data_IF_338101203062
#
_entry.id   IF_338101203062
#
_cell.length_a   1.000
_cell.length_b   1.000
_cell.length_c   1.000
_cell.angle_alpha   90.00
_cell.angle_beta   90.00
_cell.angle_gamma   90.00
#
_symmetry.space_group_name_H-M   'P 1'
#
loop_
_entity.id
_entity.type
_entity.pdbx_description
1 polymer ?
#
# COMPACT_ATOMS: atom_id res chain seq x y z
N UNK A 1 18.49 -0.40 13.74
CA UNK A 1 17.36 -0.49 13.08
C UNK A 1 17.81 -1.37 11.89
N UNK A 2 17.25 -2.96 11.89
CA UNK A 2 17.83 -3.60 10.72
C UNK A 2 16.56 -2.91 9.57
N UNK A 3 17.09 -3.34 8.88
CA UNK A 3 16.26 -3.46 7.23
C UNK A 3 16.58 -4.26 6.47
N UNK A 4 15.28 -5.06 6.02
CA UNK A 4 15.03 -6.16 5.00
C UNK A 4 15.34 -5.62 3.64
N UNK A 5 15.56 -6.62 2.96
CA UNK A 5 15.33 -6.69 0.89
C UNK A 5 14.01 -6.62 0.89
N UNK A 6 13.19 -7.06 1.55
CA UNK A 6 11.83 -7.26 1.45
C UNK A 6 10.60 -5.76 2.14
N UNK A 7 11.64 -4.67 2.89
CA UNK A 7 11.22 -3.48 3.39
C UNK A 7 11.22 -2.42 1.80
N UNK A 8 12.48 -3.08 1.50
CA UNK A 8 13.06 -2.57 -0.02
C UNK A 8 12.27 -2.35 -0.99
N UNK A 9 12.27 -3.52 -1.38
CA UNK A 9 11.39 -4.36 -2.11
C UNK A 9 9.88 -4.94 -1.99
N UNK A 10 8.74 -3.86 -2.18
CA UNK A 10 7.36 -4.37 -1.55
C UNK A 10 6.43 -4.48 -2.81
N UNK A 11 6.03 -5.38 -2.99
CA UNK A 11 4.78 -5.98 -4.29
C UNK A 11 3.76 -5.01 -3.35
N UNK A 12 3.05 -4.16 -4.49
CA UNK A 12 2.15 -3.14 -4.18
C UNK A 12 1.49 -2.42 -5.90
N UNK A 13 0.35 -1.95 -5.49
CA UNK A 13 -0.03 -1.02 -6.63
C UNK A 13 0.24 0.16 -6.87
N UNK A 14 0.66 0.99 -7.81
CA UNK A 14 0.66 2.15 -8.32
C UNK A 14 -0.19 3.14 -8.57
N UNK A 15 -0.30 4.33 -8.48
CA UNK A 15 1.14 4.91 -9.28
C UNK A 15 2.04 5.23 -8.11
N UNK A 16 1.66 5.32 -6.63
CA UNK A 16 2.20 6.15 -5.44
C UNK A 16 2.33 5.05 -3.89
N UNK A 17 3.11 4.88 -3.77
CA UNK A 17 3.70 4.20 -2.63
C UNK A 17 2.99 4.79 -0.94
N UNK A 18 3.22 6.24 -0.74
CA UNK A 18 2.36 6.69 -0.16
C UNK A 18 1.27 7.18 -0.54
N UNK A 19 0.49 7.58 -1.52
CA UNK A 19 -0.38 7.98 -1.61
C UNK A 19 -1.73 7.15 -2.53
N UNK A 20 -0.87 5.76 -2.48
CA UNK A 20 -2.02 4.46 -3.01
C UNK A 20 -1.46 3.14 -1.93
N UNK A 21 -0.75 2.73 -2.06
CA UNK A 21 -0.19 1.77 -0.83
C UNK A 21 -0.62 1.97 0.39
N UNK A 22 0.27 3.19 1.12
CA UNK A 22 -0.17 3.56 2.48
C UNK A 22 -2.02 3.83 2.94
N UNK A 23 -2.63 4.98 1.79
CA UNK A 23 -3.82 4.77 2.35
C UNK A 23 -4.84 3.49 2.26
N UNK A 24 -4.20 2.55 0.93
CA UNK A 24 -5.38 0.89 1.40
C UNK A 24 -5.05 0.52 2.04
N UNK A 25 -3.78 0.53 2.98
CA UNK A 25 -3.11 -0.51 3.92
C UNK A 25 -4.07 0.03 4.91
N UNK A 26 -4.36 1.03 5.28
CA UNK A 26 -4.63 2.24 6.48
C UNK A 26 -5.66 1.95 6.68
N UNK A 27 -6.85 1.81 5.37
CA UNK A 27 -8.50 1.76 5.11
C UNK A 27 -8.80 -0.06 5.49
N UNK A 28 -7.55 -0.75 4.75
CA UNK A 28 -7.84 -2.66 5.50
C UNK A 28 -8.21 -2.69 7.06
N UNK A 29 -6.72 -2.13 7.59
CA UNK A 29 -6.43 -2.27 8.88
C UNK A 29 -7.63 -1.65 9.71
N UNK A 30 -8.54 -0.21 9.11
CA UNK A 30 -9.72 -0.24 9.72
C UNK A 30 -10.90 -0.75 9.81
N UNK A 31 -10.94 -1.43 8.58
CA UNK A 31 -12.22 -2.59 8.85
C UNK A 31 -12.02 -3.60 9.34
N UNK A 32 -10.74 -4.08 9.29
CA UNK A 32 -10.26 -5.38 10.27
C UNK A 32 -9.59 -5.18 11.76
N UNK A 33 -10.17 -4.17 11.52
CA UNK A 33 -9.68 -3.47 13.71
C UNK A 33 -11.47 -3.90 13.89
N UNK A 34 -12.43 -2.88 13.04
CA UNK A 34 -13.61 -3.62 13.27
C UNK A 34 -14.31 -4.63 13.42
N UNK A 35 -13.87 -5.66 12.27
CA UNK A 35 -13.67 -7.24 12.51
C UNK A 35 -13.26 -7.79 13.95
N UNK A 36 -11.85 -7.47 14.35
CA UNK A 36 -11.52 -7.77 15.34
C UNK A 36 -12.07 -7.48 17.04
N UNK A 37 -12.29 -6.16 16.85
CA UNK A 37 -13.33 -5.76 18.10
C UNK A 37 -14.55 -5.91 17.86
N UNK A 38 -15.29 -7.18 16.66
CA UNK A 38 -16.94 -7.16 16.77
C UNK A 38 -17.49 -5.97 16.43
N UNK A 39 -17.13 -5.12 16.16
CA UNK A 39 -17.70 -3.73 15.73
C UNK A 39 -18.71 -3.77 14.43
N UNK A 40 -18.05 -4.37 13.47
CA UNK A 40 -18.00 -4.64 11.85
C UNK A 40 -19.52 -5.19 12.30
N UNK A 41 -20.12 -6.08 12.56
CA UNK A 41 -21.76 -6.49 12.40
C UNK A 41 -22.21 -5.32 12.41
N UNK A 42 -21.87 -4.30 13.32
CA UNK A 42 -23.04 -3.28 14.06
C UNK A 42 -22.88 -1.67 12.89
N UNK A 43 -21.43 -1.88 12.31
CA UNK A 43 -21.26 -0.48 11.59
C UNK A 43 -22.56 -0.31 10.27
N UNK A 44 -22.93 0.70 10.31
CA UNK A 44 -23.92 0.83 8.94
C UNK A 44 -23.43 2.04 8.48
N UNK A 45 -22.69 2.78 8.70
CA UNK A 45 -21.90 3.97 7.97
C UNK A 45 -20.19 3.98 7.74
N UNK A 46 -19.69 4.21 6.80
CA UNK A 46 -18.19 5.16 7.51
C UNK A 46 -18.46 6.25 6.70
N UNK A 47 -17.42 6.90 7.23
CA UNK A 47 -16.34 8.21 6.80
C UNK A 47 -14.84 8.12 6.34
N UNK A 48 -14.35 8.73 5.62
CA UNK A 48 -12.67 8.76 5.66
C UNK A 48 -12.61 10.07 5.15
N UNK A 49 -11.81 10.57 5.54
CA UNK A 49 -11.23 12.03 5.61
C UNK A 49 -10.01 12.06 5.60
N UNK A 50 -9.63 12.72 4.01
CA UNK A 50 -7.81 12.58 3.81
C UNK A 50 -7.76 13.93 3.78
N UNK A 51 -6.41 14.34 4.71
CA UNK A 51 -5.66 15.27 5.12
C UNK A 51 -4.05 15.62 4.38
N UNK A 52 -3.68 17.00 4.48
CA UNK A 52 -2.64 17.64 3.89
C UNK A 52 -2.37 17.25 2.29
N UNK A 53 -0.88 16.64 2.20
CA UNK A 53 -1.01 15.99 0.37
C UNK A 53 -1.70 14.81 0.47
N UNK A 54 -2.05 13.90 1.37
CA UNK A 54 -3.26 13.25 1.12
C UNK A 54 -4.75 13.77 0.30
N UNK A 55 -5.22 15.16 1.04
CA UNK A 55 -6.46 15.94 0.58
C UNK A 55 -5.81 16.63 -0.84
N UNK A 56 -5.12 16.83 -0.63
CA UNK A 56 -4.81 18.51 -2.35
C UNK A 56 -4.50 17.36 -3.20
N UNK A 57 -3.46 16.19 -2.95
CA UNK A 57 -2.86 15.55 -4.34
C UNK A 57 -2.88 14.13 -5.02
N UNK A 58 -4.04 13.07 -4.12
CA UNK A 58 -4.69 12.14 -3.73
C UNK A 58 -5.80 12.19 -4.70
N UNK A 59 -6.09 12.72 -5.47
CA UNK A 59 -6.97 12.30 -6.50
C UNK A 59 -6.47 11.72 -7.69
N UNK A 60 -4.90 12.95 -8.08
CA UNK A 60 -4.07 12.54 -9.38
C UNK A 60 -3.34 10.75 -8.78
N UNK A 61 -3.25 10.65 -7.86
CA UNK A 61 -2.34 9.61 -7.01
C UNK A 61 -3.49 8.39 -6.62
N UNK A 62 -4.55 9.09 -7.67
CA UNK A 62 -5.24 7.46 -7.22
C UNK A 62 -6.07 6.89 -5.41
N UNK A 63 -5.67 7.98 -4.92
CA UNK A 63 -6.27 7.98 -3.42
C UNK A 63 -7.12 7.41 -2.83
N UNK A 64 -8.51 7.89 -3.44
CA UNK A 64 -9.68 7.82 -3.29
C UNK A 64 -10.30 5.64 -3.58
N UNK A 65 -9.53 5.55 -4.61
CA UNK A 65 -9.70 4.31 -5.19
C UNK A 65 -9.82 3.16 -4.21
N UNK A 66 -7.59 3.81 -3.81
CA UNK A 66 -6.86 2.92 -3.01
C UNK A 66 -7.79 2.85 -1.11
N UNK A 67 -8.68 4.00 -0.96
CA UNK A 67 -9.24 3.91 0.01
C UNK A 67 -10.48 2.78 -0.10
N UNK A 68 -11.32 3.40 -1.12
CA UNK A 68 -12.40 2.04 -1.39
C UNK A 68 -12.15 0.82 -1.38
N UNK A 69 -10.76 0.23 -2.08
CA UNK A 69 -10.61 -1.08 -2.49
C UNK A 69 -10.30 -1.92 -0.87
N UNK A 70 -9.32 -0.84 -0.21
CA UNK A 70 -8.63 -1.25 1.33
C UNK A 70 -10.09 -1.60 2.60
N UNK A 71 -11.42 -0.53 2.16
CA UNK A 71 -12.77 -0.90 2.68
C UNK A 71 -12.76 -2.12 2.82
N UNK A 72 -13.05 -2.63 1.46
CA UNK A 72 -13.57 -3.47 0.96
C UNK A 72 -12.36 -4.62 0.90
N UNK A 73 -11.85 -5.01 1.87
CA UNK A 73 -10.38 -5.65 2.60
C UNK A 73 -9.29 -5.99 1.21
N UNK A 74 -9.26 -5.36 0.42
CA UNK A 74 -8.45 -5.62 -0.83
C UNK A 74 -7.05 -5.04 -0.39
N UNK A 75 -5.97 -6.16 -0.51
CA UNK A 75 -4.39 -6.00 -0.33
C UNK A 75 -3.72 -5.24 -1.41
N UNK A 76 -2.50 -4.01 -1.24
CA UNK A 76 -1.44 -3.50 -2.29
C UNK A 76 -1.26 -4.45 -3.08
N UNK A 77 -0.84 -5.58 -2.34
CA UNK A 77 0.01 -6.66 -2.56
C UNK A 77 -1.04 -7.77 -3.38
N UNK A 78 -2.00 -8.11 -3.72
CA UNK A 78 -3.08 -9.12 -3.88
C UNK A 78 -3.65 -8.62 -4.63
N UNK A 79 -4.18 -7.07 -4.96
CA UNK A 79 -5.54 -6.27 -5.58
C UNK A 79 -5.54 -6.86 -6.94
N UNK A 80 -6.23 -7.28 -7.45
CA UNK A 80 -6.44 -7.46 -9.20
C UNK A 80 -6.85 -5.67 -9.74
N UNK A 81 -5.46 -5.47 -10.47
CA UNK A 81 -5.31 -4.00 -10.95
C UNK A 81 -5.96 -3.90 -12.37
N UNK A 82 -6.68 -4.84 -12.83
CA UNK A 82 -7.78 -5.05 -13.86
C UNK A 82 -9.04 -4.80 -13.38
N UNK A 83 -9.60 -5.33 -12.84
CA UNK A 83 -10.59 -5.30 -11.98
C UNK A 83 -10.94 -4.08 -10.91
N UNK A 84 -9.96 -3.34 -10.85
CA UNK A 84 -9.85 -2.42 -9.76
C UNK A 84 -10.91 -1.32 -10.14
N UNK A 85 -10.82 -0.96 -11.12
CA UNK A 85 -11.53 0.70 -11.75
C UNK A 85 -12.84 -0.10 -11.77
N UNK A 86 -13.23 -1.31 -12.40
CA UNK A 86 -14.38 -1.60 -12.25
C UNK A 86 -15.25 -1.93 -10.98
N UNK A 87 -14.43 -1.84 -9.52
CA UNK A 87 -15.09 -2.04 -8.56
C UNK A 87 -15.12 -0.73 -7.74
N UNK A 88 -14.37 0.52 -8.34
CA UNK A 88 -14.53 1.50 -8.04
C UNK A 88 -16.05 2.32 -8.14
N UNK A 89 -16.05 1.73 -9.55
CA UNK A 89 -17.50 2.26 -10.41
C UNK A 89 -18.15 0.78 -9.98
N UNK A 90 -18.63 0.33 -9.30
CA UNK A 90 -19.74 -0.45 -8.91
C UNK A 90 -20.23 0.64 -7.11
N UNK A 91 -18.91 0.96 -6.61
CA UNK A 91 -19.07 1.52 -5.46
C UNK A 91 -19.67 2.57 -5.76
N UNK A 92 -19.97 3.53 -6.65
CA UNK A 92 -20.12 4.61 -7.30
C UNK A 92 -21.48 4.66 -7.42
N UNK A 93 -21.56 4.22 -8.37
CA UNK A 93 -22.87 3.68 -9.29
C UNK A 93 -24.32 3.17 -8.29
N UNK A 94 -23.67 1.93 -7.41
CA UNK A 94 -25.25 1.17 -6.56
C UNK A 94 -24.54 2.03 -4.85
N UNK A 95 -23.39 3.16 -4.88
CA UNK A 95 -23.42 4.13 -3.52
C UNK A 95 -23.69 3.02 -2.16
N UNK A 96 -22.83 1.66 -2.48
CA UNK A 96 -23.00 0.30 -1.53
C UNK A 96 -21.48 0.09 -1.58
N UNK A 97 -21.19 -0.47 -0.34
CA UNK A 97 -19.62 -0.61 -0.03
C UNK A 97 -19.83 -1.81 0.96
N UNK A 98 -18.83 -3.19 0.47
CA UNK A 98 -18.80 -4.02 1.03
C UNK A 98 -17.94 -4.48 1.78
N UNK A 99 -18.12 -3.95 3.09
CA UNK A 99 -16.74 -4.68 4.14
C UNK A 99 -16.28 -5.52 4.22
N UNK A 100 -15.08 -5.16 4.00
CA UNK A 100 -14.15 -7.05 4.36
C UNK A 100 -14.24 -7.84 3.19
N UNK A 101 -15.27 -7.02 2.26
CA UNK A 101 -15.87 -8.35 1.30
C UNK A 101 -14.60 -9.86 0.46
N UNK A 102 -13.48 -8.87 0.00
CA UNK A 102 -12.81 -9.77 -0.32
C UNK A 102 -11.84 -11.02 0.71
N UNK A 103 -11.87 -10.92 2.08
CA UNK A 103 -11.60 -11.90 2.62
C UNK A 103 -12.84 -12.70 3.14
N UNK A 104 -13.87 -11.77 3.73
CA UNK A 104 -15.46 -12.41 4.02
C UNK A 104 -16.86 -12.50 3.34
N UNK A 105 -16.46 -12.03 1.71
CA UNK A 105 -17.61 -12.24 0.96
C UNK A 105 -18.48 -11.23 1.40
N UNK A 106 -19.11 -10.85 0.16
CA UNK A 106 -20.03 -10.00 0.33
C UNK A 106 -21.29 -9.49 1.55
N UNK A 107 -21.10 -10.42 2.71
CA UNK A 107 -22.46 -10.47 3.44
C UNK A 107 -22.48 -8.69 4.12
N UNK A 108 -21.48 -8.32 4.15
CA UNK A 108 -21.27 -7.20 4.98
C UNK A 108 -21.37 -5.67 4.30
N UNK A 109 -22.24 -5.34 3.97
CA UNK A 109 -22.58 -4.46 2.76
C UNK A 109 -22.99 -3.15 3.87
N UNK A 110 -22.58 -1.59 3.33
CA UNK A 110 -23.27 -0.82 4.19
C UNK A 110 -23.81 0.57 2.54
N UNK A 111 -24.35 1.08 3.23
CA UNK A 111 -24.94 2.22 2.77
C UNK A 111 -23.58 3.39 1.89
N UNK A 112 -23.15 3.85 1.07
CA UNK A 112 -21.91 4.23 1.11
C UNK A 112 -21.40 5.57 0.00
N UNK A 113 -21.88 6.69 0.16
CA UNK A 113 -22.22 7.67 -0.75
C UNK A 113 -20.41 8.08 -0.93
N UNK A 114 -19.60 7.58 -2.14
CA UNK A 114 -18.40 8.58 -2.34
C UNK A 114 -18.00 9.38 -2.05
N UNK A 115 -19.28 10.46 -2.72
CA UNK A 115 -18.78 11.72 -3.08
C UNK A 115 -18.86 12.91 -1.78
N UNK A 116 -19.59 12.10 -0.71
CA UNK A 116 -20.14 12.88 0.81
C UNK A 116 -19.31 12.38 1.79
N UNK A 117 -18.99 11.06 1.86
CA UNK A 117 -18.32 10.16 2.92
C UNK A 117 -17.15 9.68 2.53
N UNK A 118 -16.35 10.22 1.41
CA UNK A 118 -14.65 10.18 1.68
C UNK A 118 -14.55 11.66 0.74
N UNK A 119 -13.80 12.47 1.84
CA UNK A 119 -13.60 13.52 1.90
C UNK A 119 -12.08 14.04 1.74
N UNK A 120 -11.58 15.04 0.49
CA UNK A 120 -10.20 15.27 0.42
C UNK A 120 -9.91 16.86 0.97
N UNK A 121 -9.49 16.59 2.52
CA UNK A 121 -9.09 18.05 2.91
C UNK A 121 -8.34 18.65 2.49
N UNK A 122 -8.04 19.93 1.23
CA UNK A 122 -6.98 19.94 0.34
C UNK A 122 -5.80 21.39 1.48
N UNK A 123 -6.60 21.84 2.13
CA UNK A 123 -6.45 23.07 3.32
C UNK A 123 -5.83 22.50 4.73
N UNK A 124 -7.00 21.36 5.00
CA UNK A 124 -6.48 21.20 6.36
C UNK A 124 -5.56 20.36 7.03
N UNK A 125 -4.49 20.09 7.61
CA UNK A 125 -3.38 18.88 7.66
C UNK A 125 -3.85 18.59 9.29
N UNK A 126 -3.21 17.21 9.17
CA UNK A 126 -3.16 16.60 10.87
C UNK A 126 -1.65 17.04 11.32
N UNK A 127 -1.77 16.97 12.83
CA UNK A 127 -0.47 17.85 13.76
C UNK A 127 1.51 16.89 13.24
N UNK A 128 0.95 15.38 13.50
CA UNK A 128 2.09 14.33 13.26
C UNK A 128 2.43 14.23 11.83
N UNK A 129 1.87 14.17 10.84
CA UNK A 129 2.52 13.93 9.25
C UNK A 129 1.52 14.70 8.31
N UNK A 130 2.08 14.82 7.29
CA UNK A 130 1.54 16.07 6.04
C UNK A 130 0.56 14.65 5.06
N UNK A 131 1.00 13.34 5.28
CA UNK A 131 0.24 12.25 4.58
C UNK A 131 -1.04 11.75 5.39
N UNK A 132 -1.98 12.46 6.43
CA UNK A 132 -3.10 12.11 7.59
C UNK A 132 -4.35 11.44 6.80
N UNK A 133 -4.65 10.51 7.18
CA UNK A 133 -6.61 9.75 6.78
C UNK A 133 -6.73 9.43 8.33
N UNK A 134 -7.73 10.01 8.26
CA UNK A 134 -9.21 9.73 9.56
C UNK A 134 -10.07 8.94 8.86
N UNK A 135 -10.60 7.75 9.44
CA UNK A 135 -11.53 6.94 9.45
C UNK A 135 -12.57 6.83 10.79
N UNK A 136 -13.74 6.98 10.07
CA UNK A 136 -15.12 6.83 11.33
C UNK A 136 -15.71 6.05 10.85
N UNK A 137 -16.55 5.17 11.66
CA UNK A 137 -17.60 4.18 11.44
C UNK A 137 -18.42 4.82 12.57
N UNK A 138 -20.10 4.42 12.44
CA UNK A 138 -21.25 4.38 13.03
C UNK A 138 -21.89 3.41 12.69
N UNK A 139 -22.67 3.13 13.86
CA UNK A 139 -24.39 2.06 13.58
C UNK A 139 -25.42 2.95 13.09
N UNK A 140 -26.30 2.07 13.36
CA UNK A 140 -27.64 2.52 12.38
C UNK A 140 -28.20 3.84 13.38
N UNK A 141 -28.11 3.97 14.13
CA UNK A 141 -28.68 5.32 15.13
C UNK A 141 -27.46 6.29 14.79
N UNK A 142 -26.30 5.97 14.10
CA UNK A 142 -25.47 7.30 13.77
C UNK A 142 -24.52 7.53 14.76
N UNK A 143 -24.35 6.71 15.73
CA UNK A 143 -23.23 6.43 17.44
C UNK A 143 -22.70 6.53 16.72
N UNK A 144 -20.74 6.98 17.21
CA UNK A 144 -20.12 6.60 16.68
C UNK A 144 -19.26 5.35 17.36
N UNK A 145 -18.83 5.07 16.25
CA UNK A 145 -18.29 2.89 17.05
C UNK A 145 -16.89 2.67 17.30
N UNK A 146 -16.33 3.94 16.09
CA UNK A 146 -14.35 3.72 15.74
C UNK A 146 -14.11 4.88 15.12
N UNK A 147 -13.45 5.50 15.62
CA UNK A 147 -12.59 6.73 14.96
C UNK A 147 -11.00 6.02 15.28
N UNK A 148 -10.46 6.36 13.90
CA UNK A 148 -8.71 6.26 14.13
C UNK A 148 -8.21 7.25 13.06
N UNK A 149 -6.93 7.71 12.86
CA UNK A 149 -6.33 8.17 12.34
C UNK A 149 -4.98 7.58 12.06
N UNK A 150 -4.75 7.41 11.15
CA UNK A 150 -3.50 7.00 10.01
C UNK A 150 -2.45 7.57 9.65
N UNK A 151 -1.11 7.16 9.51
CA UNK A 151 -0.58 8.22 8.70
C UNK A 151 0.88 7.48 7.58
N UNK A 152 0.69 7.92 6.61
CA UNK A 152 1.13 7.02 5.56
C UNK A 152 2.80 7.94 5.10
N UNK A 153 3.71 6.99 6.30
CA UNK A 153 5.27 7.82 6.33
C UNK A 153 5.98 7.99 5.27
N UNK A 154 5.84 7.26 4.21
CA UNK A 154 7.01 6.36 3.02
C UNK A 154 7.06 5.32 2.85
N UNK A 155 7.49 4.78 1.91
CA UNK A 155 7.89 3.06 1.80
C UNK A 155 6.23 2.07 1.48
N UNK A 156 5.11 2.62 1.74
CA UNK A 156 3.99 2.18 1.90
C UNK A 156 3.86 1.88 3.27
N UNK A 157 4.18 2.59 4.27
CA UNK A 157 4.43 2.38 6.15
C UNK A 157 3.08 3.27 6.54
N UNK A 158 2.52 2.53 6.94
CA UNK A 158 1.20 3.28 7.85
C UNK A 158 1.39 3.28 9.61
N UNK A 159 1.33 3.96 10.14
CA UNK A 159 1.15 4.53 11.48
C UNK A 159 -0.05 4.92 12.01
N UNK A 160 -0.34 4.13 12.85
CA UNK A 160 -1.71 4.73 13.92
C UNK A 160 -1.41 5.42 14.21
N UNK A 161 -2.04 6.29 14.91
CA UNK A 161 -2.16 7.81 15.69
C UNK A 161 -1.87 7.19 17.54
N UNK A 162 -2.77 6.17 17.65
CA UNK A 162 -2.62 5.69 19.34
C UNK A 162 -0.57 4.76 19.27
N UNK A 163 -0.24 5.18 18.07
CA UNK A 163 1.17 4.31 17.98
C UNK A 163 2.02 5.55 17.86
N UNK A 164 1.68 6.83 17.45
CA UNK A 164 2.54 8.01 17.57
C UNK A 164 3.02 8.97 19.09
N UNK A 165 3.85 8.03 19.72
CA UNK A 165 4.17 8.33 20.73
C UNK A 165 5.71 7.90 21.13
N UNK A 166 6.65 8.87 21.98
CA UNK A 166 7.72 8.43 22.08
C UNK A 166 8.74 6.70 22.43
N UNK A 167 7.82 5.92 22.81
CA UNK A 167 7.82 4.85 22.90
C UNK A 167 7.64 3.69 22.39
N UNK A 168 6.99 3.77 21.15
CA UNK A 168 6.36 3.01 20.28
C UNK A 168 6.42 2.58 18.46
N UNK A 169 7.34 3.30 18.11
CA UNK A 169 8.01 2.94 16.71
C UNK A 169 8.98 1.83 17.88
N UNK A 170 8.64 0.73 17.72
CA UNK A 170 9.42 -0.53 17.89
C UNK A 170 10.23 -0.84 17.14
N UNK A 171 11.59 -0.22 17.19
CA UNK A 171 12.86 -0.24 16.11
C UNK A 171 12.94 -1.36 16.05
N UNK A 172 13.27 -2.09 15.61
CA UNK A 172 13.42 -3.85 14.63
C UNK A 172 15.02 -4.14 15.48
N UNK A 173 14.66 -4.60 16.64
CA UNK A 173 16.11 -4.53 17.28
C UNK A 173 16.19 -6.36 17.02
N UNK A 174 16.08 -7.08 15.83
CA UNK A 174 16.44 -7.85 15.40
C UNK A 174 17.86 -7.85 15.11
N UNK A 175 18.74 -9.39 15.84
CA UNK A 175 20.20 -8.45 16.02
C UNK A 175 20.64 -9.23 14.64
N UNK A 176 21.63 -8.46 14.01
CA UNK A 176 22.15 -9.13 12.83
C UNK A 176 23.12 -10.10 12.66
N UNK A 177 23.53 -11.06 11.78
CA UNK A 177 25.09 -11.64 11.83
C UNK A 177 26.05 -10.50 11.72
N UNK A 178 26.36 -10.28 10.59
CA UNK A 178 27.07 -8.96 10.14
C UNK A 178 26.39 -7.80 10.16
N UNK A 179 26.12 -6.85 11.08
CA UNK A 179 25.36 -5.88 11.07
C UNK A 179 26.48 -4.24 10.78
N UNK A 180 26.03 -3.43 10.05
CA UNK A 180 26.50 -2.41 9.61
C UNK A 180 26.25 -1.39 9.37
N UNK A 181 27.04 0.14 9.41
CA UNK A 181 26.10 1.08 9.59
C UNK A 181 26.59 1.97 8.35
N UNK A 182 27.94 2.08 7.57
CA UNK A 182 28.57 2.90 6.50
C UNK A 182 28.74 1.61 5.40
N UNK A 183 29.42 2.17 4.19
CA UNK A 183 30.06 1.65 3.05
C UNK A 183 31.15 0.84 3.16
N UNK A 184 32.19 1.50 4.41
CA UNK A 184 33.47 1.00 4.79
C UNK A 184 33.12 -0.10 5.64
N UNK A 185 32.47 0.22 6.63
CA UNK A 185 31.84 -1.37 7.48
C UNK A 185 31.35 -3.06 6.84
N UNK A 186 30.40 -2.10 5.90
CA UNK A 186 30.14 -3.27 4.62
C UNK A 186 31.60 -4.19 3.73
N UNK A 187 32.22 -3.14 3.62
CA UNK A 187 33.33 -3.22 3.11
C UNK A 187 34.43 -3.82 3.73
N UNK A 188 35.11 -3.74 5.00
CA UNK A 188 35.76 -4.45 6.01
C UNK A 188 35.20 -6.12 6.34
N UNK A 189 33.55 -6.07 6.63
CA UNK A 189 33.15 -7.15 6.98
C UNK A 189 33.34 -8.33 5.73
N UNK A 190 32.98 -7.89 4.74
CA UNK A 190 32.85 -8.68 3.15
C UNK A 190 35.11 -9.79 3.17
N UNK A 191 35.59 -8.59 3.62
CA UNK A 191 36.94 -8.79 3.66
C UNK A 191 37.97 -9.67 5.10
N UNK A 192 36.41 -9.28 5.50
CA UNK A 192 37.08 -10.01 7.30
C UNK A 192 36.64 -11.70 6.90
N UNK A 193 35.39 -11.80 6.23
CA UNK A 193 34.60 -13.25 6.38
C UNK A 193 34.97 -13.71 4.86
N UNK A 194 35.36 -12.99 3.66
CA UNK A 194 35.45 -13.48 2.64
C UNK A 194 34.34 -14.10 2.05
N UNK A 195 33.09 -13.41 2.48
CA UNK A 195 31.95 -13.16 1.85
C UNK A 195 31.65 -12.67 0.78
N UNK A 196 31.20 -12.47 0.23
CA UNK A 196 30.52 -11.16 -1.11
C UNK A 196 29.23 -10.57 -0.42
N UNK A 197 29.10 -8.99 -0.62
CA UNK A 197 28.24 -8.40 -0.12
C UNK A 197 26.91 -9.22 -0.27
N UNK A 198 26.30 -9.72 -1.60
CA UNK A 198 25.34 -10.98 -1.63
C UNK A 198 25.18 -11.79 -0.66
N UNK A 199 25.99 -12.77 -0.07
CA UNK A 199 25.98 -13.57 0.65
C UNK A 199 26.38 -12.89 2.18
N UNK A 200 26.89 -11.89 2.55
CA UNK A 200 26.22 -11.37 3.63
C UNK A 200 25.45 -10.78 3.77
N UNK A 201 24.68 -9.76 2.91
CA UNK A 201 23.09 -9.87 2.94
C UNK A 201 22.60 -11.12 3.43
N UNK A 202 22.57 -12.28 2.76
CA UNK A 202 22.15 -13.61 2.94
C UNK A 202 21.95 -14.16 4.25
N UNK A 203 23.11 -13.77 4.71
CA UNK A 203 23.09 -14.57 5.93
C UNK A 203 22.20 -13.16 7.24
N UNK A 204 22.50 -12.13 6.93
CA UNK A 204 21.86 -11.11 7.42
C UNK A 204 20.33 -11.34 7.61
N UNK A 205 19.81 -11.80 6.60
CA UNK A 205 18.50 -11.83 6.21
C UNK A 205 17.77 -13.27 6.94
N UNK A 206 18.91 -14.15 7.15
CA UNK A 206 18.56 -15.66 7.92
C UNK A 206 18.03 -15.09 9.43
N UNK A 207 18.23 -13.82 10.10
CA UNK A 207 18.05 -13.44 11.21
C UNK A 207 15.86 -13.30 11.54
N UNK A 208 15.21 -13.13 10.12
CA UNK A 208 14.58 -13.32 9.99
C UNK A 208 13.54 -14.22 9.41
N UNK A 209 14.45 -14.69 8.46
CA UNK A 209 13.31 -16.20 7.33
C UNK A 209 14.40 -16.93 7.17
N UNK A 210 14.00 -18.33 6.62
CA UNK A 210 15.10 -19.34 6.37
C UNK A 210 15.31 -18.74 4.66
N UNK A 211 16.00 -19.69 4.54
CA UNK A 211 17.79 -19.40 2.91
C UNK A 211 16.12 -19.57 2.34
N UNK A 212 15.65 -20.27 2.15
CA UNK A 212 14.36 -21.02 1.10
C UNK A 212 13.52 -19.85 1.03
N UNK A 213 12.67 -19.46 1.97
CA UNK A 213 11.71 -17.97 2.34
C UNK A 213 12.43 -16.93 1.60
N UNK A 214 14.04 -16.22 1.64
CA UNK A 214 14.56 -15.63 1.23
C UNK A 214 14.75 -15.57 -0.04
N UNK A 215 14.61 -16.89 -0.90
CA UNK A 215 15.27 -16.77 -2.09
C UNK A 215 13.76 -17.16 -3.36
N UNK A 216 12.66 -17.54 -2.42
CA UNK A 216 11.64 -17.98 -3.06
C UNK A 216 10.61 -16.36 -3.00
N UNK A 217 11.02 -15.48 -1.90
CA UNK A 217 10.67 -14.10 -1.87
C UNK A 217 11.04 -13.03 -3.28
N UNK A 218 12.27 -13.54 -3.42
CA UNK A 218 13.13 -12.76 -4.07
C UNK A 218 12.96 -13.12 -5.25
N UNK A 219 12.80 -14.47 -6.03
CA UNK A 219 12.17 -15.16 -7.09
C UNK A 219 10.59 -14.39 -7.38
N UNK A 220 9.69 -14.38 -6.58
CA UNK A 220 8.19 -13.80 -6.56
C UNK A 220 8.40 -11.64 -6.87
N UNK A 221 9.29 -11.74 -6.27
CA UNK A 221 9.40 -9.81 -6.97
C UNK A 221 10.07 -10.16 -8.06
N UNK A 222 10.87 -10.62 -8.31
CA UNK A 222 11.69 -10.42 -9.78
C UNK A 222 10.39 -11.13 -11.13
N UNK A 223 9.63 -12.33 -10.65
CA UNK A 223 8.64 -12.55 -11.62
C UNK A 223 7.22 -11.31 -11.73
N UNK A 224 6.98 -10.48 -10.83
CA UNK A 224 6.13 -9.77 -10.98
C UNK A 224 6.57 -8.57 -11.38
N UNK A 225 8.19 -8.12 -11.34
CA UNK A 225 8.54 -7.12 -11.88
C UNK A 225 8.73 -7.71 -13.35
N UNK A 226 8.90 -8.98 -14.07
CA UNK A 226 9.20 -9.08 -14.90
C UNK A 226 7.60 -8.91 -16.08
N UNK A 227 6.29 -9.69 -15.45
CA UNK A 227 5.57 -9.05 -15.23
C UNK A 227 4.67 -8.04 -16.19
N UNK A 228 5.20 -7.06 -15.16
CA UNK A 228 5.12 -5.75 -15.23
C UNK A 228 5.54 -4.91 -15.93
N UNK A 229 7.54 -5.48 -16.81
CA UNK A 229 7.77 -4.82 -17.52
C UNK A 229 6.98 -5.35 -19.29
N UNK A 230 6.17 -6.50 -19.21
CA UNK A 230 5.36 -6.96 -19.63
C UNK A 230 3.91 -6.29 -20.26
N UNK A 231 3.44 -6.25 -19.12
CA UNK A 231 2.27 -5.48 -19.37
C UNK A 231 2.64 -4.08 -19.84
N UNK A 232 3.72 -3.25 -19.65
CA UNK A 232 3.96 -1.91 -20.15
C UNK A 232 4.37 -2.27 -21.26
N UNK A 233 4.69 -2.82 -22.55
CA UNK A 233 5.08 -3.61 -23.46
C UNK A 233 3.94 -3.65 -24.37
N UNK A 234 3.15 -3.84 -23.78
CA UNK A 234 2.18 -4.50 -24.29
C UNK A 234 0.86 -3.72 -24.59
N UNK A 235 0.97 -2.87 -23.66
CA UNK A 235 -0.60 -1.72 -23.20
C UNK A 235 -0.16 -0.43 -23.85
N UNK A 236 -1.22 -0.23 -24.42
CA UNK A 236 -1.40 1.31 -25.50
C UNK A 236 -2.12 2.23 -24.86
N UNK A 237 -2.09 3.38 -25.15
CA UNK A 237 -3.58 4.24 -24.87
C UNK A 237 -2.67 5.63 -24.09
N UNK A 238 -3.73 6.21 -23.28
CA UNK A 238 -3.30 7.78 -22.71
C UNK A 238 -3.21 7.63 -21.11
N UNK A 239 -1.76 8.01 -20.60
CA UNK A 239 -1.99 7.95 -19.22
C UNK A 239 -2.76 8.45 -18.33
N UNK A 240 -3.82 7.84 -17.44
CA UNK A 240 -4.46 8.38 -16.68
C UNK A 240 -3.87 10.21 -15.84
N UNK A 241 -5.08 10.64 -15.18
CA UNK A 241 -4.21 12.27 -15.04
C UNK A 241 -4.25 13.62 -15.46
N UNK A 242 -5.29 13.29 -16.96
CA UNK A 242 -5.41 14.92 -17.53
C UNK A 242 -4.08 15.30 -18.32
N UNK A 243 -3.03 14.66 -18.11
CA UNK A 243 -1.70 15.69 -19.39
C UNK A 243 -2.25 14.71 -20.56
N UNK A 244 -2.52 14.13 -20.89
CA UNK A 244 -2.79 13.42 -22.64
C UNK A 244 -1.45 12.88 -23.01
N UNK A 245 -0.73 11.81 -21.95
CA UNK A 245 0.62 11.85 -22.17
C UNK A 245 0.43 10.17 -22.36
N UNK A 246 1.01 10.10 -23.82
CA UNK A 246 0.38 9.18 -24.60
C UNK A 246 1.62 7.68 -23.78
N UNK A 247 1.23 6.37 -23.72
CA UNK A 247 2.22 5.30 -23.67
C UNK A 247 2.96 5.10 -24.68
N UNK A 248 4.62 4.89 -24.61
CA UNK A 248 5.50 4.83 -25.72
C UNK A 248 6.07 3.46 -26.13
N UNK A 249 5.90 2.61 -24.54
CA UNK A 249 6.81 1.44 -24.64
C UNK A 249 6.48 0.42 -25.16
N UNK A 250 4.48 0.37 -25.63
CA UNK A 250 4.29 -0.75 -26.75
C UNK A 250 4.73 -1.06 -27.76
N UNK A 251 4.64 0.52 -28.60
CA UNK A 251 5.15 1.15 -29.95
C UNK A 251 6.93 0.82 -29.64
N UNK A 252 7.54 1.30 -29.05
CA UNK A 252 8.68 1.22 -29.25
C UNK A 252 9.04 -0.30 -28.80
N UNK A 253 8.97 -1.10 -28.16
CA UNK A 253 9.02 -2.37 -28.04
C UNK A 253 8.57 -3.26 -29.04
N UNK A 254 8.08 -2.92 -30.04
CA UNK A 254 7.41 -3.43 -31.25
C UNK A 254 8.74 -2.87 -32.22
N UNK A 255 8.87 -1.79 -32.61
CA UNK A 255 10.07 -1.29 -33.39
C UNK A 255 11.22 -2.35 -32.89
N UNK A 256 11.60 -2.29 -31.96
CA UNK A 256 13.22 -2.96 -31.55
C UNK A 256 12.66 -4.41 -32.12
N UNK A 257 11.79 -5.15 -32.14
CA UNK A 257 11.89 -6.40 -32.18
C UNK A 257 11.81 -6.65 -33.94
N UNK A 258 10.76 -5.70 -34.64
CA UNK A 258 11.18 -5.73 -35.96
C UNK A 258 12.55 -5.59 -36.56
N UNK A 259 13.44 -4.42 -35.54
CA UNK A 259 14.59 -4.61 -36.33
C UNK A 259 15.58 -5.91 -35.73
N UNK A 260 15.44 -6.16 -35.03
CA UNK A 260 16.07 -7.60 -34.92
C UNK A 260 16.31 -8.71 -35.83
N UNK A 261 14.85 -9.12 -36.25
CA UNK A 261 14.96 -10.00 -37.08
C UNK A 261 15.72 -9.69 -38.37
#
# INVERSE_FOLDING_TARGET
>A
MAISVFDLFSIGIGPSSSHTVGPMRAARMFVRRLKNEGLLAHTASLRAELFGSLGATGHGHGTPKAVLLGLEGNSPRTVDVEAADGEVERIRTTKRLRLLGAEIGPGQEIDFDASTQLILHRRRSLPYHANGMTLLAYDAEGHPLLEKTYYSVGGGFVVDEDAVGEERIKLDDTVLTHPFRTGDELLRLSQETGLSISALMLENEKAWRTEKEIRDGLLEIWHVMEACVARGMSQEGILPGGLKVRRRAATAARALRSEGD
#
